data_IF_368499915397
#
_entry.id   IF_368499915397
#
_cell.length_a   1.000
_cell.length_b   1.000
_cell.length_c   1.000
_cell.angle_alpha   90.00
_cell.angle_beta   90.00
_cell.angle_gamma   90.00
#
_symmetry.space_group_name_H-M   'P 1'
#
loop_
_entity.id
_entity.type
_entity.pdbx_description
1 polymer ?
#
# COMPACT_ATOMS: atom_id res chain seq x y z
N UNK A 1 2.51 -7.69 -10.76
CA UNK A 1 1.81 -7.33 -10.09
C UNK A 1 0.11 -6.75 -10.46
N UNK A 2 -0.17 -6.06 -9.87
CA UNK A 2 -1.51 -5.59 -10.39
C UNK A 2 -1.94 -5.80 -11.92
N UNK A 3 -1.03 -4.67 -12.65
CA UNK A 3 -0.82 -4.91 -14.57
C UNK A 3 -0.91 -6.09 -15.08
N UNK A 4 -1.17 -6.87 -14.78
CA UNK A 4 -0.59 -8.73 -15.00
C UNK A 4 -1.42 -9.56 -14.76
N UNK A 5 -2.62 -8.91 -13.78
CA UNK A 5 -3.67 -9.86 -12.91
C UNK A 5 -4.76 -10.44 -14.06
N UNK A 6 -4.86 -11.25 -13.70
CA UNK A 6 -6.07 -11.77 -14.72
C UNK A 6 -7.12 -12.47 -14.53
N UNK A 7 -8.22 -11.67 -14.25
CA UNK A 7 -9.51 -12.15 -13.36
C UNK A 7 -9.90 -13.31 -14.24
N UNK A 8 -10.17 -14.57 -13.78
CA UNK A 8 -11.01 -15.87 -14.18
C UNK A 8 -12.32 -15.68 -14.59
N UNK A 9 -13.00 -14.56 -14.06
CA UNK A 9 -14.47 -14.22 -14.45
C UNK A 9 -14.82 -13.49 -15.83
N UNK A 10 -16.08 -13.04 -15.60
CA UNK A 10 -16.57 -11.90 -16.24
C UNK A 10 -16.17 -10.64 -16.33
N UNK A 11 -16.35 -9.59 -17.20
CA UNK A 11 -15.65 -8.61 -17.32
C UNK A 11 -16.38 -7.44 -15.97
N UNK A 12 -15.90 -7.48 -14.95
CA UNK A 12 -16.44 -6.96 -13.96
C UNK A 12 -15.58 -5.92 -13.19
N UNK A 13 -16.07 -4.77 -12.65
CA UNK A 13 -14.99 -3.52 -12.31
C UNK A 13 -14.54 -4.19 -10.48
N UNK A 14 -13.12 -4.41 -10.89
CA UNK A 14 -12.31 -4.91 -9.29
C UNK A 14 -11.80 -3.80 -8.53
N UNK A 15 -11.94 -3.97 -7.27
CA UNK A 15 -11.44 -2.85 -5.84
C UNK A 15 -10.53 -4.25 -5.45
N UNK A 16 -9.27 -3.63 -4.90
CA UNK A 16 -8.39 -4.02 -4.01
C UNK A 16 -8.79 -3.58 -2.90
N UNK A 17 -9.38 -4.68 -1.68
CA UNK A 17 -9.58 -3.64 -0.52
C UNK A 17 -9.03 -3.78 0.37
N UNK A 18 -7.69 -4.42 0.46
CA UNK A 18 -6.79 -4.37 1.25
C UNK A 18 -5.05 -4.68 0.73
N UNK A 19 -4.12 -3.57 0.79
CA UNK A 19 -2.30 -3.50 0.46
C UNK A 19 -2.18 -3.06 1.35
N UNK A 20 -0.70 -3.91 1.72
CA UNK A 20 0.38 -2.67 2.40
C UNK A 20 1.95 -3.35 1.77
N UNK A 21 2.75 -2.72 2.41
CA UNK A 21 3.91 -3.21 2.71
C UNK A 21 4.64 -2.59 4.18
N UNK A 22 5.90 -3.45 4.08
CA UNK A 22 6.67 -2.89 5.21
C UNK A 22 8.15 -3.09 5.51
N UNK A 23 8.45 -2.10 6.24
CA UNK A 23 9.83 -2.66 6.58
C UNK A 23 10.42 -2.23 8.29
N UNK A 24 12.00 -2.82 8.33
CA UNK A 24 12.18 -3.10 9.89
C UNK A 24 13.32 -1.26 10.31
N UNK A 25 13.28 -0.48 9.05
CA UNK A 25 14.65 0.28 9.19
C UNK A 25 14.06 1.88 10.28
N UNK A 26 12.71 1.31 11.03
CA UNK A 26 12.13 1.94 12.01
C UNK A 26 11.52 1.60 13.49
N UNK A 27 12.34 0.19 13.76
CA UNK A 27 12.14 -0.03 14.84
C UNK A 27 11.24 -0.94 15.34
N UNK A 28 10.39 -1.41 14.55
CA UNK A 28 9.60 -2.29 14.37
C UNK A 28 9.93 -3.73 14.16
N UNK A 29 9.01 -4.84 15.08
CA UNK A 29 9.56 -6.07 14.72
C UNK A 29 9.14 -7.13 13.43
N UNK A 30 7.93 -6.86 12.79
CA UNK A 30 7.18 -7.47 11.73
C UNK A 30 7.43 -6.51 10.51
N UNK A 31 7.29 -6.95 9.64
CA UNK A 31 7.33 -6.03 7.93
C UNK A 31 5.66 -6.07 7.75
N UNK A 32 4.75 -7.45 8.30
CA UNK A 32 3.92 -8.00 7.75
C UNK A 32 4.12 -8.70 6.57
N UNK A 33 2.67 -8.79 5.65
CA UNK A 33 2.76 -9.60 5.08
C UNK A 33 3.85 -10.02 3.58
N UNK A 34 4.00 -8.84 3.32
CA UNK A 34 5.04 -8.31 2.08
C UNK A 34 6.16 -7.28 2.62
N UNK A 35 7.77 -7.82 2.88
CA UNK A 35 8.53 -6.99 3.60
C UNK A 35 9.24 -6.36 2.58
N UNK A 36 9.71 -5.34 2.36
CA UNK A 36 10.98 -4.36 1.79
C UNK A 36 11.98 -4.04 2.50
N UNK A 37 12.68 -3.51 1.97
CA UNK A 37 14.17 -3.09 2.67
C UNK A 37 14.33 -1.75 3.58
N UNK A 38 13.49 -0.77 3.38
CA UNK A 38 12.90 0.24 4.17
C UNK A 38 11.90 1.24 3.81
N UNK A 39 12.26 2.45 4.14
CA UNK A 39 11.02 3.26 4.09
C UNK A 39 10.99 4.10 2.64
N UNK A 40 12.01 3.81 1.76
CA UNK A 40 12.17 4.40 0.51
C UNK A 40 11.85 2.98 -0.22
N UNK A 41 11.75 2.35 -0.13
CA UNK A 41 11.51 0.82 -0.90
C UNK A 41 10.18 1.14 -0.77
N UNK A 42 9.48 1.09 0.32
CA UNK A 42 7.86 0.53 0.83
C UNK A 42 7.27 2.20 -0.21
N UNK A 43 7.93 3.43 -0.07
CA UNK A 43 7.26 4.31 -1.07
C UNK A 43 7.52 4.08 -2.55
N UNK A 44 8.19 3.40 -2.80
CA UNK A 44 8.79 3.08 -4.32
C UNK A 44 7.27 2.14 -5.18
N UNK A 45 7.34 0.69 -4.10
CA UNK A 45 6.62 -0.37 -4.26
C UNK A 45 5.07 0.16 -4.45
N UNK A 46 4.29 1.16 -3.47
CA UNK A 46 3.44 1.84 -2.89
C UNK A 46 3.29 2.30 -4.60
N UNK A 47 3.91 3.45 -5.20
CA UNK A 47 3.87 3.75 -6.44
C UNK A 47 3.23 2.98 -7.68
N UNK A 48 4.38 1.46 -7.63
CA UNK A 48 4.20 0.86 -8.81
C UNK A 48 2.86 -0.11 -8.52
N UNK A 49 2.85 -0.28 -7.23
CA UNK A 49 1.17 -0.76 -7.02
C UNK A 49 -0.25 -0.54 -7.27
N UNK A 50 -0.21 0.78 -7.09
CA UNK A 50 -1.68 1.76 -7.16
C UNK A 50 -1.01 2.20 -8.69
N UNK A 51 -0.08 3.21 -9.25
CA UNK A 51 -0.10 3.26 -10.82
C UNK A 51 -0.42 1.63 -11.42
N UNK A 52 0.12 1.10 -11.12
CA UNK A 52 -0.31 -0.77 -11.39
C UNK A 52 -1.85 -0.78 -12.02
N UNK A 53 -2.47 -0.69 -10.60
CA UNK A 53 -4.33 -0.63 -10.82
C UNK A 53 -4.72 0.55 -12.02
N UNK A 54 -4.20 1.33 -11.68
CA UNK A 54 -4.62 2.38 -12.47
C UNK A 54 -4.50 2.14 -14.15
N UNK A 55 -3.67 1.65 -14.16
CA UNK A 55 -3.43 1.31 -15.72
C UNK A 55 -4.14 -0.24 -15.91
N UNK A 56 -4.39 -1.16 -15.15
CA UNK A 56 -5.08 -2.44 -15.00
C UNK A 56 -6.71 -1.92 -15.43
N UNK A 57 -7.23 -2.16 -17.11
CA UNK A 57 -8.66 -2.07 -17.46
C UNK A 57 -9.94 -2.55 -16.57
N UNK A 58 -9.72 -2.98 -15.57
CA UNK A 58 -10.67 -3.68 -14.67
C UNK A 58 -10.76 -3.17 -13.41
N UNK A 59 -9.36 -2.42 -12.85
CA UNK A 59 -9.63 -1.80 -11.79
C UNK A 59 -9.79 -0.33 -11.07
N UNK A 60 -10.92 -0.52 -10.00
CA UNK A 60 -11.51 0.69 -10.43
C UNK A 60 -10.66 2.09 -8.87
N UNK A 61 -10.05 1.28 -8.20
CA UNK A 61 -9.28 1.74 -6.81
C UNK A 61 -8.51 0.55 -5.73
N UNK A 62 -8.06 1.15 -5.14
CA UNK A 62 -7.14 0.47 -3.60
C UNK A 62 -6.93 1.27 -2.71
N UNK A 63 -7.95 0.31 -1.38
CA UNK A 63 -7.57 0.88 -0.58
C UNK A 63 -6.33 -0.05 0.29
N UNK A 64 -5.22 1.20 1.28
CA UNK A 64 -4.51 0.67 1.71
C UNK A 64 -4.72 0.41 3.27
N UNK A 65 -4.44 -1.12 3.98
CA UNK A 65 -4.66 -1.49 5.20
C UNK A 65 -3.04 -1.36 5.94
N UNK A 66 -3.04 -0.02 6.79
CA UNK A 66 -4.33 0.59 7.61
C UNK A 66 -3.58 2.21 7.56
N UNK A 67 -4.14 2.76 8.66
CA UNK A 67 -4.22 4.18 8.62
C UNK A 67 -2.28 4.14 9.80
N UNK A 68 -2.55 3.76 10.87
CA UNK A 68 -2.10 3.77 11.23
C UNK A 68 -1.46 2.22 12.05
N UNK A 69 0.47 2.35 12.64
CA UNK A 69 1.13 1.08 12.17
C UNK A 69 0.29 0.23 13.42
N UNK A 70 0.55 -0.81 13.90
CA UNK A 70 0.28 -1.61 14.89
C UNK A 70 0.34 -1.34 15.67
N UNK A 71 0.49 -2.13 17.24
CA UNK A 71 1.15 -1.86 18.65
C UNK A 71 2.08 -2.64 18.47
N UNK A 72 3.58 -2.44 18.89
CA UNK A 72 4.83 -3.30 18.89
C UNK A 72 4.55 -4.51 19.13
N UNK A 73 3.39 -4.55 20.40
CA UNK A 73 3.56 -5.48 21.41
C UNK A 73 2.22 -6.50 20.73
N UNK A 74 1.82 -6.67 19.42
CA UNK A 74 0.64 -7.18 18.62
C UNK A 74 -0.53 -6.46 19.13
N UNK A 75 -1.63 -6.36 18.30
CA UNK A 75 -2.87 -6.15 18.56
C UNK A 75 -3.47 -6.69 19.24
N UNK A 76 -4.53 -6.25 20.10
CA UNK A 76 -5.30 -7.57 21.16
C UNK A 76 -6.01 -8.52 20.59
N UNK A 77 -6.30 -8.65 19.84
CA UNK A 77 -7.17 -9.87 18.90
C UNK A 77 -6.55 -10.78 18.55
N UNK A 78 -5.05 -10.77 17.98
CA UNK A 78 -4.61 -11.90 17.27
C UNK A 78 -3.20 -11.65 17.60
N UNK A 79 -2.53 -10.72 18.20
CA UNK A 79 -1.21 -10.21 18.33
C UNK A 79 -0.13 -9.56 17.20
N UNK A 80 -1.17 -9.40 15.89
CA UNK A 80 -0.42 -8.89 14.49
C UNK A 80 0.46 -7.31 15.25
N UNK A 81 1.43 -7.09 14.89
CA UNK A 81 2.30 -6.34 14.95
C UNK A 81 3.44 -5.67 14.07
N UNK A 82 2.55 -5.39 12.88
CA UNK A 82 3.14 -5.21 11.52
C UNK A 82 3.57 -3.60 11.17
N UNK A 83 4.31 -3.02 10.71
CA UNK A 83 4.66 -2.14 10.45
C UNK A 83 4.23 -1.90 9.14
N UNK A 84 3.01 -1.23 9.14
CA UNK A 84 2.20 -1.31 8.02
C UNK A 84 1.47 0.21 8.25
N UNK A 85 1.67 1.11 8.79
CA UNK A 85 0.80 2.13 9.02
C UNK A 85 1.73 2.98 7.87
N UNK A 86 0.41 4.47 7.26
CA UNK A 86 1.10 5.45 7.11
C UNK A 86 1.53 6.48 7.94
N UNK A 87 0.74 6.43 9.04
CA UNK A 87 1.73 6.94 10.41
C UNK A 87 2.34 5.96 11.26
N UNK A 88 3.03 6.55 12.02
CA UNK A 88 3.54 5.22 13.01
C UNK A 88 2.64 5.91 14.41
N UNK A 89 2.72 4.63 15.65
CA UNK A 89 2.21 4.22 16.98
C UNK A 89 2.52 5.56 17.67
N UNK A 90 3.13 7.44 17.29
CA UNK A 90 3.36 8.18 17.80
C UNK A 90 2.53 9.41 17.19
N UNK A 91 1.68 9.10 16.03
CA UNK A 91 0.67 9.95 15.03
C UNK A 91 1.81 10.76 14.14
N UNK A 92 3.05 9.55 14.00
CA UNK A 92 4.18 10.51 13.08
C UNK A 92 3.92 10.29 11.47
N UNK A 93 3.85 10.89 10.54
CA UNK A 93 4.04 10.03 9.04
C UNK A 93 4.91 9.66 8.45
N UNK A 94 4.85 8.48 7.86
CA UNK A 94 6.16 7.89 7.28
C UNK A 94 6.33 8.82 6.14
N UNK A 95 7.00 10.30 5.61
CA UNK A 95 7.15 10.84 4.97
C UNK A 95 7.56 10.68 3.27
N UNK A 96 8.58 9.22 3.40
CA UNK A 96 8.70 8.51 2.03
C UNK A 96 6.88 8.36 1.26
N UNK A 97 6.44 7.03 2.46
CA UNK A 97 4.97 6.78 1.83
C UNK A 97 4.04 8.11 1.68
N UNK A 98 4.57 9.22 2.55
CA UNK A 98 3.14 10.25 2.26
C UNK A 98 3.72 11.01 0.73
N UNK A 99 4.61 11.10 1.13
CA UNK A 99 5.15 11.74 -0.62
C UNK A 99 4.92 10.69 -1.83
N UNK A 100 4.91 9.66 -1.65
CA UNK A 100 4.73 8.74 -2.61
C UNK A 100 3.06 8.48 -2.61
N UNK A 101 2.35 8.43 -2.05
CA UNK A 101 0.59 9.19 -2.09
C UNK A 101 0.47 9.82 -2.71
N UNK A 102 0.87 11.25 -2.72
CA UNK A 102 0.55 12.67 -3.48
C UNK A 102 1.06 12.21 -4.22
N UNK A 103 2.49 12.27 -4.97
CA UNK A 103 3.03 12.19 -6.08
C UNK A 103 2.07 11.45 -7.15
N UNK A 104 1.04 9.79 -6.65
CA UNK A 104 0.32 8.96 -7.18
C UNK A 104 -0.87 9.92 -7.63
N UNK A 105 -1.59 10.64 -6.31
CA UNK A 105 -2.72 11.09 -6.87
C UNK A 105 -2.99 12.08 -7.68
N UNK A 106 -1.80 12.92 -7.91
CA UNK A 106 -1.81 13.55 -8.84
C UNK A 106 -1.27 13.35 -9.97
N UNK A 107 -1.38 11.97 -10.21
CA UNK A 107 -0.89 11.59 -11.49
C UNK A 107 -2.28 10.71 -11.73
N UNK A 108 -3.02 10.45 -11.10
CA UNK A 108 -4.11 9.05 -10.96
C UNK A 108 -4.66 8.82 -12.46
N UNK A 109 -5.65 9.99 -12.27
CA UNK A 109 -6.60 10.32 -13.33
C UNK A 109 -6.05 10.30 -14.76
N UNK A 110 -4.72 10.80 -14.98
CA UNK A 110 -3.78 10.90 -16.15
C UNK A 110 -3.50 9.61 -16.80
N UNK A 111 -3.39 8.64 -15.75
CA UNK A 111 -2.64 7.53 -16.14
C UNK A 111 -3.85 6.64 -16.29
N UNK A 112 -5.04 6.65 -15.50
CA UNK A 112 -5.95 6.16 -15.84
C UNK A 112 -6.93 6.20 -17.49
N UNK A 113 -6.65 7.36 -17.88
CA UNK A 113 -7.49 7.89 -19.15
C UNK A 113 -6.05 8.33 -20.29
N UNK A 114 -5.17 8.53 -20.07
CA UNK A 114 -4.68 8.92 -21.17
C UNK A 114 -3.62 7.30 -21.54
N UNK A 115 -4.28 6.41 -21.74
CA UNK A 115 -3.67 5.15 -22.18
C UNK A 115 -3.97 5.28 -23.98
#
# INVERSE_FOLDING_TARGET
>A
GLADFKYPGEDKPLLVGEFHFGALDRGMFHTGLVPVENQAARAQIYKDYVLGAARHPQFVGTHWFQYQDEPVTGRVYDEENYQIGFVDVADTPYAETIAASRDVAAVLYQTRFTQ
#
